data_IF_754827612958
#
_entry.id   IF_754827612958
#
_cell.length_a   1.000
_cell.length_b   1.000
_cell.length_c   1.000
_cell.angle_alpha   90.00
_cell.angle_beta   90.00
_cell.angle_gamma   90.00
#
_symmetry.space_group_name_H-M   'P 1'
#
loop_
_entity.id
_entity.type
_entity.pdbx_description
1 polymer ?
#
# COMPACT_ATOMS: atom_id res chain seq x y z
N UNK A 1 -0.63 -21.71 -2.53
CA UNK A 1 -2.09 -21.59 -2.45
C UNK A 1 -2.25 -19.65 -3.14
N UNK A 2 -1.25 -18.83 -2.44
CA UNK A 2 -1.53 -17.76 -2.39
C UNK A 2 -0.91 -17.32 -4.70
N UNK A 3 -0.41 -17.99 -4.75
CA UNK A 3 -0.33 -18.00 -5.98
C UNK A 3 -0.86 -18.55 -7.52
N UNK A 4 -1.49 -19.17 -6.62
CA UNK A 4 -2.80 -19.76 -6.93
C UNK A 4 -4.36 -19.17 -7.62
N UNK A 5 -4.44 -18.60 -6.30
CA UNK A 5 -5.17 -17.32 -6.24
C UNK A 5 -5.21 -16.59 -7.03
N UNK A 6 -4.32 -15.91 -6.74
CA UNK A 6 -3.52 -14.53 -7.63
C UNK A 6 -3.89 -14.78 -9.09
N UNK A 7 -3.55 -16.64 -9.87
CA UNK A 7 -3.44 -16.50 -11.05
C UNK A 7 -5.06 -17.05 -11.69
N UNK A 8 -5.93 -17.18 -10.79
CA UNK A 8 -7.13 -17.68 -11.17
C UNK A 8 -7.80 -16.41 -11.14
N UNK A 9 -7.52 -15.39 -10.13
CA UNK A 9 -8.04 -13.87 -10.41
C UNK A 9 -7.52 -13.23 -11.93
N UNK A 10 -6.18 -13.72 -12.16
CA UNK A 10 -5.37 -12.95 -13.18
C UNK A 10 -6.20 -13.69 -14.91
N UNK A 11 -6.76 -14.23 -14.71
CA UNK A 11 -7.63 -15.31 -15.55
C UNK A 11 -8.87 -14.80 -16.06
N UNK A 12 -9.44 -14.09 -15.05
CA UNK A 12 -10.75 -13.15 -15.43
C UNK A 12 -10.38 -11.62 -16.18
N UNK A 13 -11.37 -11.23 -17.12
CA UNK A 13 -10.91 -9.81 -17.41
C UNK A 13 -10.62 -8.75 -17.08
N UNK A 14 -9.96 -7.68 -16.67
CA UNK A 14 -9.77 -6.90 -16.51
C UNK A 14 -10.98 -6.10 -16.11
N UNK A 15 -10.58 -5.70 -14.63
CA UNK A 15 -12.41 -4.97 -13.94
C UNK A 15 -12.81 -6.01 -12.91
N UNK A 16 -13.18 -7.80 -13.45
CA UNK A 16 -13.99 -8.61 -12.94
C UNK A 16 -13.63 -8.70 -11.38
N UNK A 17 -14.32 -8.83 -10.58
CA UNK A 17 -14.70 -8.78 -9.31
C UNK A 17 -15.68 -9.47 -8.10
N UNK A 18 -14.53 -11.05 -8.70
CA UNK A 18 -15.30 -12.24 -8.35
C UNK A 18 -15.76 -12.19 -6.76
N UNK A 19 -16.67 -12.54 -6.17
CA UNK A 19 -16.99 -13.24 -4.82
C UNK A 19 -16.16 -14.46 -4.40
N UNK A 20 -15.84 -14.47 -2.99
CA UNK A 20 -14.67 -15.19 -2.26
C UNK A 20 -15.34 -16.30 -2.42
N UNK A 21 -16.38 -17.13 -2.66
CA UNK A 21 -17.27 -18.25 -2.86
C UNK A 21 -17.16 -18.68 -4.62
N UNK A 22 -16.96 -18.30 -5.65
CA UNK A 22 -16.58 -17.92 -6.85
C UNK A 22 -15.22 -18.57 -7.38
N UNK A 23 -14.35 -17.78 -6.47
CA UNK A 23 -12.84 -18.41 -6.13
C UNK A 23 -12.42 -19.57 -5.72
N UNK A 24 -13.23 -19.61 -4.39
CA UNK A 24 -13.34 -20.76 -3.51
C UNK A 24 -13.69 -22.25 -4.74
N UNK A 25 -14.82 -22.22 -5.53
CA UNK A 25 -15.56 -22.90 -6.14
C UNK A 25 -14.71 -23.42 -7.61
N UNK A 26 -13.89 -22.74 -7.91
CA UNK A 26 -12.62 -22.94 -9.08
C UNK A 26 -11.50 -23.25 -8.49
N UNK A 27 -11.14 -23.35 -7.50
CA UNK A 27 -9.41 -23.26 -6.88
C UNK A 27 -10.24 -25.15 -6.26
N UNK A 28 -11.25 -25.28 -5.77
CA UNK A 28 -11.63 -26.66 -5.47
C UNK A 28 -11.86 -27.49 -6.40
N UNK A 29 -12.46 -27.18 -7.29
CA UNK A 29 -12.05 -27.69 -8.95
C UNK A 29 -10.84 -27.91 -9.24
N UNK A 30 -9.79 -27.33 -8.80
CA UNK A 30 -8.25 -27.32 -9.96
C UNK A 30 -7.60 -28.07 -8.89
N UNK A 31 -7.83 -28.18 -7.94
CA UNK A 31 -7.54 -29.43 -6.29
C UNK A 31 -7.95 -30.01 -5.56
N UNK A 32 -8.66 -31.04 -6.20
CA UNK A 32 -9.91 -31.72 -5.59
C UNK A 32 -9.51 -32.74 -4.55
N UNK A 33 -8.09 -32.99 -4.83
CA UNK A 33 -7.44 -33.97 -3.77
C UNK A 33 -6.89 -33.11 -2.05
N UNK A 34 -6.80 -31.68 -2.09
CA UNK A 34 -6.68 -31.00 -1.59
C UNK A 34 -7.94 -30.22 -0.70
N UNK A 35 -8.36 -30.70 -0.49
CA UNK A 35 -9.98 -30.73 0.53
C UNK A 35 -9.97 -30.14 1.78
N UNK A 36 -10.94 -29.76 2.25
CA UNK A 36 -11.14 -29.35 3.56
C UNK A 36 -11.23 -27.73 4.09
N UNK A 37 -11.31 -27.60 5.43
CA UNK A 37 -11.66 -26.20 5.67
C UNK A 37 -10.42 -25.20 5.61
N UNK A 38 -9.04 -25.80 5.76
CA UNK A 38 -7.98 -25.05 6.14
C UNK A 38 -7.65 -24.52 4.44
N UNK A 39 -8.13 -25.24 3.24
CA UNK A 39 -8.11 -24.62 2.02
C UNK A 39 -9.18 -23.23 2.00
N UNK A 40 -10.09 -23.94 2.20
CA UNK A 40 -11.08 -22.74 2.17
C UNK A 40 -10.49 -21.25 2.96
N UNK A 41 -10.10 -21.48 4.54
CA UNK A 41 -9.32 -20.41 5.20
C UNK A 41 -8.34 -19.91 4.41
N UNK A 42 -7.42 -20.96 3.52
CA UNK A 42 -6.22 -19.69 3.26
C UNK A 42 -6.96 -19.19 1.89
N UNK A 43 -7.83 -19.73 1.01
CA UNK A 43 -8.28 -18.94 0.04
C UNK A 43 -8.76 -17.73 0.45
N UNK A 44 -10.00 -17.31 1.62
CA UNK A 44 -10.07 -16.33 2.19
C UNK A 44 -8.84 -15.69 2.77
N UNK A 45 -8.24 -15.54 3.52
CA UNK A 45 -6.83 -15.05 4.10
C UNK A 45 -6.21 -14.68 3.03
N UNK A 46 -5.75 -15.03 2.16
CA UNK A 46 -5.22 -14.50 0.67
C UNK A 46 -5.83 -13.76 -0.04
N UNK A 47 -7.32 -13.58 0.11
CA UNK A 47 -8.34 -12.30 -0.35
C UNK A 47 -8.60 -11.10 0.12
N UNK A 48 -7.89 -11.53 1.56
CA UNK A 48 -7.87 -10.44 2.45
C UNK A 48 -6.26 -9.73 2.27
N UNK A 49 -5.44 -10.28 2.32
CA UNK A 49 -4.21 -9.79 2.13
C UNK A 49 -3.74 -9.77 0.74
N UNK A 50 -4.47 -9.82 0.04
CA UNK A 50 -4.07 -9.17 -1.06
C UNK A 50 -4.95 -7.91 -1.65
N UNK A 51 -6.26 -7.55 -0.82
CA UNK A 51 -6.58 -6.01 -0.80
C UNK A 51 -5.86 -5.23 0.18
N UNK A 52 -5.42 -5.95 1.44
CA UNK A 52 -4.74 -5.22 2.46
C UNK A 52 -3.49 -4.68 1.64
N UNK A 53 -2.72 -5.05 1.10
CA UNK A 53 -1.55 -4.83 0.36
C UNK A 53 -1.61 -4.50 -1.02
N UNK A 54 -2.85 -4.31 -1.77
CA UNK A 54 -3.61 -3.38 -2.42
C UNK A 54 -3.13 -4.31 -4.14
N UNK A 55 -2.77 -5.65 -3.98
CA UNK A 55 -2.88 -6.49 -5.46
C UNK A 55 -4.56 -6.68 -5.62
N UNK A 56 -5.08 -6.50 -5.00
CA UNK A 56 -6.74 -6.18 -5.49
C UNK A 56 -7.32 -4.80 -4.84
N UNK A 57 -8.30 -4.63 -5.59
CA UNK A 57 -9.08 -3.19 -5.21
C UNK A 57 -10.45 -3.48 -5.21
N UNK A 58 -11.71 -3.16 -4.31
CA UNK A 58 -12.90 -4.08 -4.17
C UNK A 58 -12.77 -5.38 -4.74
N UNK A 59 -12.11 -6.14 -4.80
CA UNK A 59 -12.26 -7.60 -5.49
C UNK A 59 -11.71 -8.21 -6.80
N UNK A 60 -11.34 -6.42 -7.49
CA UNK A 60 -10.77 -7.25 -8.99
C UNK A 60 -9.24 -6.38 -8.35
N UNK A 61 -8.45 -7.86 -9.26
CA UNK A 61 -7.45 -7.72 -9.23
C UNK A 61 -6.81 -6.16 -9.92
N UNK A 62 -5.75 -5.47 -9.11
CA UNK A 62 -4.85 -4.14 -9.89
C UNK A 62 -4.40 -4.34 -11.23
N UNK A 63 -4.30 -3.52 -11.81
CA UNK A 63 -3.56 -3.46 -13.28
C UNK A 63 -2.47 -4.19 -13.19
N UNK A 64 -1.41 -3.53 -12.44
CA UNK A 64 0.46 -4.01 -11.84
C UNK A 64 0.13 -5.30 -11.52
N UNK A 65 -0.77 -6.06 -11.35
CA UNK A 65 -0.20 -7.26 -10.74
C UNK A 65 -0.27 -8.67 -11.61
N UNK A 66 -1.07 -8.63 -13.01
CA UNK A 66 -0.71 -9.23 -14.23
C UNK A 66 0.72 -9.46 -14.56
N UNK A 67 1.37 -8.15 -14.64
CA UNK A 67 2.46 -8.08 -15.40
C UNK A 67 4.01 -8.92 -13.67
N UNK A 68 3.45 -8.58 -13.13
CA UNK A 68 4.22 -9.10 -11.89
C UNK A 68 4.26 -10.64 -12.17
N UNK A 69 2.94 -11.51 -12.43
CA UNK A 69 2.46 -12.81 -12.05
C UNK A 69 3.52 -13.16 -13.38
N UNK A 70 3.17 -12.76 -14.00
CA UNK A 70 4.08 -12.99 -15.45
C UNK A 70 6.20 -12.54 -15.55
N UNK A 71 5.98 -12.59 -14.46
CA UNK A 71 7.26 -12.19 -14.53
C UNK A 71 8.32 -11.15 -15.38
N UNK A 72 7.21 -9.74 -14.94
CA UNK A 72 7.32 -8.59 -16.27
C UNK A 72 7.54 -7.66 -15.31
N UNK A 73 8.24 -7.08 -14.17
CA UNK A 73 8.24 -6.00 -13.25
C UNK A 73 8.35 -5.09 -13.50
N UNK A 74 9.17 -4.33 -15.19
CA UNK A 74 9.28 -3.28 -15.24
C UNK A 74 8.32 -2.68 -15.78
N UNK A 75 6.90 -3.43 -16.12
CA UNK A 75 5.40 -3.77 -16.89
C UNK A 75 4.59 -3.07 -15.86
N UNK A 76 4.89 -3.94 -14.32
CA UNK A 76 4.24 -3.76 -13.66
C UNK A 76 4.95 -2.20 -12.68
N UNK A 77 6.12 -1.93 -12.74
CA UNK A 77 5.80 -0.49 -11.99
C UNK A 77 5.22 0.17 -13.30
N UNK A 78 6.08 0.60 -14.31
CA UNK A 78 4.75 1.43 -15.24
C UNK A 78 3.03 1.65 -14.96
N UNK A 79 3.01 0.34 -14.99
CA UNK A 79 1.10 0.26 -14.51
C UNK A 79 0.91 0.60 -13.63
N UNK A 80 2.10 0.62 -12.50
CA UNK A 80 1.52 0.91 -11.22
C UNK A 80 2.00 2.78 -10.93
N UNK A 81 2.71 2.89 -11.89
CA UNK A 81 3.25 4.63 -11.83
C UNK A 81 1.93 5.27 -12.56
N UNK A 82 1.06 4.79 -13.57
CA UNK A 82 0.14 5.00 -13.91
C UNK A 82 -1.22 5.37 -13.49
N UNK A 83 -1.01 5.23 -11.69
CA UNK A 83 -2.01 5.08 -10.80
C UNK A 83 -2.09 5.16 -9.58
N UNK A 84 -0.88 5.94 -9.39
CA UNK A 84 -0.25 6.48 -8.22
C UNK A 84 -0.39 7.94 -8.38
N UNK A 85 -1.20 8.96 -7.57
CA UNK A 85 -0.55 10.65 -7.60
C UNK A 85 0.50 10.96 -7.10
N UNK A 86 1.37 12.30 -8.03
CA UNK A 86 2.79 12.62 -7.68
C UNK A 86 3.04 12.94 -6.34
N UNK A 87 4.36 12.14 -5.92
CA UNK A 87 4.69 12.49 -4.65
C UNK A 87 4.97 14.05 -4.99
N UNK A 88 4.53 14.22 -3.25
CA UNK A 88 4.41 16.12 -3.14
C UNK A 88 6.39 16.46 -2.84
N UNK A 89 6.76 17.02 -3.01
CA UNK A 89 8.30 17.61 -2.47
C UNK A 89 8.12 18.62 -1.44
N UNK A 90 6.80 19.31 -0.83
CA UNK A 90 6.66 20.20 -0.22
C UNK A 90 5.73 19.90 0.70
N UNK A 91 5.67 20.85 1.95
CA UNK A 91 4.22 20.93 3.47
C UNK A 91 4.28 22.17 3.11
N UNK A 92 2.66 22.77 3.71
CA UNK A 92 2.27 24.02 3.75
C UNK A 92 2.36 24.10 5.35
N UNK A 93 3.80 24.77 5.95
CA UNK A 93 4.12 25.00 7.20
C UNK A 93 2.70 26.32 7.84
N UNK A 94 2.32 26.52 9.02
CA UNK A 94 1.29 27.21 9.34
C UNK A 94 2.05 28.02 10.35
N UNK A 95 1.51 29.32 10.70
CA UNK A 95 2.07 29.76 12.34
C UNK A 95 2.46 29.42 13.44
N UNK A 96 0.91 28.41 13.54
CA UNK A 96 1.31 27.69 14.88
C UNK A 96 1.94 26.70 15.03
N UNK A 97 3.33 26.23 13.92
CA UNK A 97 4.11 25.27 14.02
C UNK A 97 3.43 23.89 13.32
N UNK A 98 2.34 24.21 12.67
CA UNK A 98 1.69 22.70 11.99
C UNK A 98 2.29 22.62 10.62
N UNK A 99 2.86 21.46 10.15
CA UNK A 99 3.24 21.50 8.26
C UNK A 99 1.90 20.51 8.26
N UNK A 100 1.42 20.29 6.91
CA UNK A 100 0.29 19.92 6.59
C UNK A 100 1.12 19.39 5.07
N UNK A 101 0.79 18.14 4.91
CA UNK A 101 0.91 17.09 3.44
C UNK A 101 -0.35 16.86 2.86
N UNK A 102 -0.93 17.72 1.94
CA UNK A 102 -2.08 17.56 1.51
C UNK A 102 -2.41 16.50 0.23
N UNK A 103 -1.07 15.32 0.27
CA UNK A 103 -0.90 14.42 -0.69
C UNK A 103 0.60 13.47 0.08
N UNK A 104 0.78 12.47 -0.44
CA UNK A 104 1.72 11.28 -0.46
C UNK A 104 3.11 12.41 -0.62
N UNK A 105 4.08 12.79 0.49
CA UNK A 105 4.97 13.54 0.31
C UNK A 105 6.39 12.28 -0.16
N UNK A 106 7.27 12.30 -0.96
CA UNK A 106 8.47 11.96 -1.53
C UNK A 106 9.06 11.51 -0.36
N UNK A 107 9.49 10.33 -0.36
CA UNK A 107 10.23 9.19 1.03
C UNK A 107 11.27 9.78 1.81
N UNK A 108 11.91 10.54 1.13
CA UNK A 108 12.85 11.24 1.70
C UNK A 108 12.57 12.33 1.86
N UNK A 109 11.68 13.43 1.88
CA UNK A 109 10.92 14.56 2.59
C UNK A 109 9.77 13.78 3.63
N UNK A 110 9.20 13.13 3.92
CA UNK A 110 8.39 12.30 4.47
C UNK A 110 9.18 11.93 5.87
N UNK A 111 10.28 11.20 5.49
CA UNK A 111 11.10 10.82 6.62
C UNK A 111 12.10 11.71 7.42
N UNK A 112 12.20 13.07 6.70
CA UNK A 112 12.60 14.20 7.23
C UNK A 112 11.76 14.91 7.84
N UNK A 113 10.81 15.23 7.38
CA UNK A 113 9.85 15.39 9.03
C UNK A 113 9.41 14.71 9.79
N UNK A 114 8.97 13.73 9.60
CA UNK A 114 9.01 12.51 10.65
C UNK A 114 9.88 12.14 12.11
N UNK A 115 10.79 12.49 11.62
CA UNK A 115 11.91 13.16 12.73
C UNK A 115 12.00 14.04 13.55
N UNK A 116 11.74 15.27 12.90
CA UNK A 116 11.31 16.81 13.60
C UNK A 116 10.08 17.12 14.18
N UNK A 117 8.99 16.52 13.85
CA UNK A 117 7.62 15.91 14.35
C UNK A 117 7.43 15.63 14.68
N UNK A 118 5.24 15.65 15.28
CA UNK A 118 4.64 14.49 16.14
C UNK A 118 3.91 14.21 14.94
N UNK A 119 3.17 13.17 14.64
CA UNK A 119 2.20 13.21 13.77
C UNK A 119 0.75 13.25 14.22
N UNK A 120 -0.21 14.15 13.59
CA UNK A 120 -1.45 14.31 14.43
C UNK A 120 -2.64 13.63 13.44
N UNK A 121 -2.17 13.66 12.32
CA UNK A 121 -2.89 13.10 11.44
C UNK A 121 -2.49 11.99 10.15
N UNK A 122 -2.98 10.76 9.42
CA UNK A 122 -2.38 10.25 8.80
C UNK A 122 -3.85 9.98 7.38
N UNK A 123 -4.32 10.63 7.49
CA UNK A 123 -5.79 11.10 6.91
C UNK A 123 -5.14 11.58 4.98
N UNK A 124 -6.34 11.80 4.38
CA UNK A 124 -5.88 12.56 2.74
C UNK A 124 -4.76 13.78 2.73
N UNK A 125 -5.27 14.42 3.67
CA UNK A 125 -3.73 15.25 3.90
C UNK A 125 -3.31 14.75 5.48
N UNK A 126 -1.85 14.61 5.65
CA UNK A 126 -0.97 13.72 6.49
C UNK A 126 -0.88 15.32 7.17
N UNK A 127 -0.59 15.70 8.91
CA UNK A 127 -0.73 16.98 9.73
C UNK A 127 0.29 16.41 10.72
N UNK A 128 1.34 17.07 10.56
CA UNK A 128 2.48 17.22 11.56
C UNK A 128 2.92 18.56 12.36
N UNK A 129 2.51 17.89 13.77
CA UNK A 129 3.64 19.21 14.46
C UNK A 129 5.21 19.26 15.20
N UNK A 130 5.63 20.43 15.33
CA UNK A 130 6.66 20.24 15.68
C UNK A 130 6.40 20.94 16.48
N UNK A 131 7.17 20.30 18.11
CA UNK A 131 7.04 20.27 19.37
C UNK A 131 9.08 20.50 19.73
N UNK A 132 8.56 21.36 20.89
CA UNK A 132 10.19 21.36 21.64
C UNK A 132 10.94 19.97 21.66
N UNK A 133 9.51 18.94 22.17
CA UNK A 133 10.21 17.41 22.41
C UNK A 133 10.89 16.94 20.71
N UNK A 134 10.10 16.77 20.00
CA UNK A 134 10.21 16.27 18.40
C UNK A 134 11.15 17.19 17.88
N UNK A 135 11.68 18.79 17.89
CA UNK A 135 12.77 19.06 17.56
C UNK A 135 14.25 18.84 18.36
N UNK A 136 13.80 18.54 19.88
CA UNK A 136 15.31 17.84 20.20
C UNK A 136 15.42 16.77 20.46
N UNK A 137 14.44 16.08 19.81
CA UNK A 137 14.99 14.35 19.52
C UNK A 137 15.77 14.36 18.62
N UNK A 138 15.50 14.90 16.82
CA UNK A 138 15.71 14.83 16.24
C UNK A 138 17.33 15.77 16.43
N UNK A 139 17.69 16.51 17.38
CA UNK A 139 19.11 17.19 18.09
C UNK A 139 19.84 15.97 18.41
N UNK A 140 19.46 14.98 19.16
CA UNK A 140 19.71 14.13 19.59
C UNK A 140 20.36 12.99 19.13
N UNK A 141 19.72 12.67 17.81
CA UNK A 141 19.40 11.77 16.72
C UNK A 141 20.67 12.05 15.51
N UNK A 142 21.25 12.95 15.97
CA UNK A 142 22.53 13.86 15.05
C UNK A 142 22.41 14.66 14.31
N UNK A 143 21.14 15.26 13.95
CA UNK A 143 21.02 16.78 13.14
C UNK A 143 21.38 17.71 13.81
N UNK A 144 21.86 18.57 12.86
CA UNK A 144 22.20 20.05 12.94
C UNK A 144 21.14 21.15 13.07
N UNK A 145 21.01 22.52 14.14
CA UNK A 145 20.50 23.25 14.01
C UNK A 145 20.16 23.76 12.47
N UNK A 146 21.32 23.43 11.23
CA UNK A 146 21.22 24.15 10.10
C UNK A 146 20.62 23.44 9.56
N UNK A 147 20.18 22.08 9.46
CA UNK A 147 19.91 20.75 8.82
C UNK A 147 18.22 20.72 9.36
N UNK A 148 17.55 21.95 10.38
CA UNK A 148 16.81 22.25 10.86
C UNK A 148 15.71 23.31 10.03
#
# INVERSE_FOLDING_TARGET
MRALVLTTLAELPPGAAPDADGVRGVIRWRRPRRGGQLRDDLVRWTLREAELIGLTGQGALASYVRPVLDGRPRDAVAALDAVLPEPLDHVLLQADLTAVAPGPLRSDIARELAAMTDVESRGGASVHRFTPASVRRALDEGRSAAEL
#
